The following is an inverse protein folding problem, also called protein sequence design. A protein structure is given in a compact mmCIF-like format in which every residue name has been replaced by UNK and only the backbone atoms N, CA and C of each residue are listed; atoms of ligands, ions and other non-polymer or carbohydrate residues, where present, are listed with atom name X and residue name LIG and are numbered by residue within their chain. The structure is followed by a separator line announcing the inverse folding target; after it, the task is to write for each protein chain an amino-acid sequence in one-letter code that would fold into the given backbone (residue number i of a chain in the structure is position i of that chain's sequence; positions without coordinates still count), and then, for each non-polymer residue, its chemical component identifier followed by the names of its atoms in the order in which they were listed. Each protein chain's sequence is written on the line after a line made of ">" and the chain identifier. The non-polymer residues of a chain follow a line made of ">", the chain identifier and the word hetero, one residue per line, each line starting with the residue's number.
data_IF_640610266880
#
_entry.id   IF_640610266880
#
_cell.length_a   1.000
_cell.length_b   1.000
_cell.length_c   1.000
_cell.angle_alpha   90.00
_cell.angle_beta   90.00
_cell.angle_gamma   90.00
#
_symmetry.space_group_name_H-M   'P 1'
#
loop_
_entity.id
_entity.type
_entity.pdbx_description
1 polymer ?
#
# COMPACT_ATOMS: atom_id res chain seq x y z
N UNK A 1 59.35 -6.16 16.86
CA UNK A 1 58.43 -6.96 16.09
C UNK A 1 57.80 -8.03 17.37
N UNK A 2 56.50 -7.32 17.95
CA UNK A 2 55.84 -7.56 18.74
C UNK A 2 55.28 -8.82 18.57
N UNK A 3 55.74 -10.11 18.83
CA UNK A 3 55.17 -11.20 19.42
C UNK A 3 53.58 -11.48 19.95
N UNK A 4 52.09 -11.55 19.16
CA UNK A 4 51.01 -12.13 19.89
C UNK A 4 51.28 -13.14 20.48
N UNK A 5 50.93 -13.25 21.79
CA UNK A 5 50.56 -14.49 22.26
C UNK A 5 49.96 -15.40 22.25
N UNK A 6 49.79 -16.29 22.25
CA UNK A 6 48.87 -17.68 21.49
C UNK A 6 47.00 -17.56 21.79
N UNK A 7 47.00 -16.90 23.36
CA UNK A 7 45.90 -17.12 23.78
C UNK A 7 44.87 -15.97 23.17
N UNK A 8 45.88 -14.68 22.73
CA UNK A 8 44.96 -13.34 22.14
C UNK A 8 44.31 -14.16 20.84
N UNK A 9 45.48 -14.70 19.90
CA UNK A 9 44.83 -14.76 18.35
C UNK A 9 43.57 -16.34 18.61
N UNK A 10 43.38 -16.64 19.44
CA UNK A 10 42.14 -17.84 19.45
C UNK A 10 41.16 -17.43 20.25
N UNK A 11 41.18 -16.07 21.20
CA UNK A 11 39.83 -14.81 20.89
C UNK A 11 39.76 -14.43 19.95
N UNK A 12 40.63 -13.66 19.29
CA UNK A 12 39.88 -12.95 17.58
C UNK A 12 39.34 -14.07 16.95
N UNK A 13 39.47 -15.55 16.88
CA UNK A 13 39.26 -16.32 15.71
C UNK A 13 38.03 -16.25 16.08
N UNK A 14 37.76 -16.97 17.60
CA UNK A 14 36.52 -17.65 18.03
C UNK A 14 35.52 -16.01 18.13
N UNK A 15 36.18 -15.23 17.97
CA UNK A 15 35.13 -13.62 17.91
C UNK A 15 34.40 -13.35 16.10
N UNK A 16 35.76 -13.87 15.59
CA UNK A 16 34.92 -13.64 13.86
C UNK A 16 34.47 -14.59 13.62
N UNK A 17 34.46 -15.71 13.76
CA UNK A 17 33.27 -17.18 14.08
C UNK A 17 32.13 -17.04 14.92
N UNK A 18 31.88 -16.35 15.69
CA UNK A 18 31.04 -15.96 16.85
C UNK A 18 29.98 -14.90 15.59
N UNK A 19 31.00 -13.94 15.39
CA UNK A 19 29.88 -12.78 14.77
C UNK A 19 29.11 -13.42 13.26
N UNK A 20 30.64 -14.33 12.37
CA UNK A 20 30.10 -14.97 11.13
C UNK A 20 28.77 -16.21 11.48
N UNK A 21 28.70 -16.66 12.29
CA UNK A 21 27.35 -17.09 12.72
C UNK A 21 26.29 -16.74 12.99
N UNK A 22 26.41 -15.28 13.94
CA UNK A 22 25.28 -14.39 14.41
C UNK A 22 25.01 -14.28 12.75
N UNK A 23 25.90 -13.68 11.78
CA UNK A 23 25.44 -13.05 10.61
C UNK A 23 24.65 -13.79 9.55
N UNK A 24 25.04 -14.92 9.36
CA UNK A 24 24.56 -16.15 9.14
C UNK A 24 23.63 -16.48 9.53
N UNK A 25 22.92 -16.69 10.67
CA UNK A 25 21.58 -16.79 11.75
C UNK A 25 20.64 -15.73 11.42
N UNK A 26 21.47 -14.48 11.66
CA UNK A 26 19.92 -13.36 10.82
C UNK A 26 20.20 -12.93 9.65
N UNK A 27 20.83 -13.63 8.48
CA UNK A 27 20.54 -13.77 7.06
C UNK A 27 19.19 -15.06 6.89
N UNK A 28 18.95 -16.01 7.74
CA UNK A 28 18.25 -16.84 7.71
C UNK A 28 16.96 -16.82 7.96
N UNK A 29 16.81 -15.42 8.74
CA UNK A 29 15.11 -14.86 9.32
C UNK A 29 14.68 -14.47 7.99
N UNK A 30 13.68 -15.50 7.59
CA UNK A 30 12.62 -14.45 6.38
C UNK A 30 12.14 -13.38 6.79
N UNK A 31 12.67 -12.86 5.89
CA UNK A 31 11.85 -11.18 6.04
C UNK A 31 10.19 -11.51 5.73
N UNK A 32 9.42 -10.82 6.79
CA UNK A 32 7.88 -11.14 6.37
C UNK A 32 7.34 -10.53 4.73
N UNK A 33 6.93 -11.83 4.15
CA UNK A 33 6.55 -11.13 2.52
C UNK A 33 5.29 -10.81 2.61
N UNK A 34 5.49 -9.25 3.11
CA UNK A 34 4.03 -8.88 2.88
C UNK A 34 3.03 -8.99 2.06
N UNK A 35 2.10 -9.34 2.14
CA UNK A 35 1.12 -8.83 0.29
C UNK A 35 0.58 -7.69 0.69
N UNK A 36 0.24 -7.27 -0.64
CA UNK A 36 -0.16 -5.93 -0.35
C UNK A 36 -0.96 -5.91 -2.41
N UNK A 37 -2.44 -5.17 -1.70
CA UNK A 37 -3.57 -5.52 -2.93
C UNK A 37 -4.58 -4.46 -2.33
N UNK A 38 -5.24 -3.64 -3.10
CA UNK A 38 -6.66 -3.19 -2.93
C UNK A 38 -7.34 -3.42 -4.68
N UNK A 39 -8.94 -3.00 -4.03
CA UNK A 39 -9.35 -3.21 -5.97
C UNK A 39 -9.50 -1.69 -6.49
N UNK A 40 -9.22 -2.05 -7.61
CA UNK A 40 -8.92 -1.27 -8.87
C UNK A 40 -10.11 -0.69 -9.37
N UNK A 41 -10.77 -1.70 -9.55
CA UNK A 41 -11.76 -1.59 -10.82
C UNK A 41 -13.11 -2.81 -9.71
N UNK A 42 -14.15 -2.34 -9.78
CA UNK A 42 -14.23 -0.77 -9.09
C UNK A 42 -13.36 -0.34 -8.14
N UNK A 43 -12.86 0.61 -8.06
CA UNK A 43 -12.04 1.12 -6.78
C UNK A 43 -12.27 0.86 -5.78
N UNK A 44 -11.69 0.62 -5.04
CA UNK A 44 -11.80 0.96 -3.33
C UNK A 44 -11.30 2.32 -2.72
N UNK A 45 -12.37 2.13 -1.83
CA UNK A 45 -12.16 3.83 -0.78
C UNK A 45 -10.64 4.16 -0.92
N UNK A 46 -9.63 3.06 -0.49
CA UNK A 46 -8.12 3.76 0.04
C UNK A 46 -7.48 3.94 -1.29
N UNK A 47 -7.98 3.37 -2.89
CA UNK A 47 -7.20 3.46 -3.64
C UNK A 47 -7.84 4.64 -4.46
N UNK A 48 -9.19 5.43 -4.70
CA UNK A 48 -9.41 6.12 -5.33
C UNK A 48 -9.70 7.84 -4.53
N UNK A 49 -8.95 7.56 -2.90
CA UNK A 49 -9.15 8.05 -2.44
C UNK A 49 -7.22 8.54 -2.49
N UNK A 50 -6.60 7.60 -2.85
CA UNK A 50 -5.10 7.60 -2.76
C UNK A 50 -5.01 8.78 -4.37
N UNK A 51 -5.96 8.27 -5.21
CA UNK A 51 -5.56 8.63 -6.57
C UNK A 51 -6.16 10.27 -6.70
N UNK A 52 -7.32 10.47 -5.82
CA UNK A 52 -7.55 12.08 -5.08
C UNK A 52 -6.20 13.04 -4.48
N UNK A 53 -5.77 12.02 -3.33
CA UNK A 53 -4.71 12.47 -2.91
C UNK A 53 -3.39 13.05 -4.33
N UNK A 54 -3.26 12.08 -4.69
CA UNK A 54 -2.11 12.40 -6.03
C UNK A 54 -2.36 13.23 -6.97
N UNK A 55 -3.67 13.68 -7.28
CA UNK A 55 -4.26 14.96 -8.07
C UNK A 55 -3.57 16.07 -6.81
N UNK A 56 -4.14 15.96 -6.16
CA UNK A 56 -4.03 17.09 -4.73
C UNK A 56 -2.32 17.13 -4.09
N UNK A 57 -1.51 16.26 -4.57
CA UNK A 57 -0.23 16.32 -4.10
C UNK A 57 0.59 17.22 -3.44
N UNK A 58 0.50 18.78 -3.96
CA UNK A 58 0.71 20.01 -3.14
C UNK A 58 0.18 20.22 -2.11
N UNK A 59 -0.92 19.87 -1.65
CA UNK A 59 -1.61 20.22 -0.23
C UNK A 59 -1.47 19.12 0.86
N UNK A 60 -1.53 17.87 0.13
CA UNK A 60 -1.37 16.73 1.03
C UNK A 60 -2.73 16.48 1.10
N UNK A 61 -3.73 16.86 0.76
CA UNK A 61 -5.02 16.61 0.65
C UNK A 61 -6.11 16.07 -0.37
N UNK A 62 -6.70 15.44 -0.40
CA UNK A 62 -7.72 14.98 -1.24
C UNK A 62 -8.76 16.11 -0.95
N UNK A 63 -9.60 16.09 -2.46
CA UNK A 63 -10.70 17.32 -2.80
C UNK A 63 -11.89 16.27 -2.74
N UNK A 64 -12.22 15.17 -2.65
CA UNK A 64 -13.09 14.60 -2.01
C UNK A 64 -13.57 14.39 -0.66
N UNK A 65 -15.15 15.05 -0.16
CA UNK A 65 -15.03 15.38 1.09
C UNK A 65 -14.88 14.32 2.09
N UNK A 66 -15.37 12.77 2.18
CA UNK A 66 -15.34 11.75 2.43
C UNK A 66 -13.47 11.01 2.44
N UNK A 67 -12.54 11.76 1.45
CA UNK A 67 -11.56 11.30 1.34
C UNK A 67 -10.90 12.43 2.36
N UNK A 68 -11.37 13.78 2.18
CA UNK A 68 -10.54 14.62 3.44
C UNK A 68 -10.40 14.34 4.44
N UNK A 69 -11.66 13.89 5.12
CA UNK A 69 -12.32 13.82 6.33
C UNK A 69 -11.78 12.06 6.80
N UNK A 70 -11.54 11.23 6.15
CA UNK A 70 -10.51 10.39 6.40
C UNK A 70 -8.80 10.69 6.61
N UNK A 71 -8.78 11.32 5.61
CA UNK A 71 -7.37 12.11 6.24
C UNK A 71 -7.10 13.15 7.39
N UNK A 72 -7.95 13.82 7.57
CA UNK A 72 -8.04 14.37 8.68
C UNK A 72 -8.31 13.46 10.17
N UNK A 73 -8.88 12.35 10.09
CA UNK A 73 -9.16 11.60 11.20
C UNK A 73 -7.78 10.19 11.68
N UNK A 74 -6.84 9.77 10.37
CA UNK A 74 -6.31 9.04 10.62
C UNK A 74 -4.83 9.45 9.86
N UNK A 75 -4.94 10.67 9.20
CA UNK A 75 -3.56 11.24 8.30
C UNK A 75 -3.92 10.33 7.07
N UNK A 76 -2.36 11.03 6.61
CA UNK A 76 -2.22 10.38 5.38
C UNK A 76 -1.52 8.79 4.87
N UNK A 77 -0.77 8.36 6.15
CA UNK A 77 -0.43 7.45 6.13
C UNK A 77 -1.06 5.71 5.58
N UNK A 78 -2.16 5.94 5.67
CA UNK A 78 -3.10 4.73 4.74
C UNK A 78 -3.11 5.43 3.39
N UNK A 79 -3.22 6.34 2.70
CA UNK A 79 -3.50 6.43 1.14
C UNK A 79 -2.40 6.39 0.93
N UNK A 80 -0.51 6.22 1.86
CA UNK A 80 0.34 6.31 1.09
C UNK A 80 0.64 4.27 1.11
N UNK A 81 -0.63 3.78 1.64
CA UNK A 81 -0.26 2.13 2.13
C UNK A 81 -1.71 2.02 1.48
N UNK A 82 -2.05 2.59 0.32
CA UNK A 82 -3.56 2.13 0.27
C UNK A 82 -3.96 0.72 0.04
N UNK A 83 -2.89 -0.30 -0.66
CA UNK A 83 -3.17 -1.54 -0.66
C UNK A 83 -2.82 -2.62 0.48
N UNK A 84 -2.83 -1.94 1.49
CA UNK A 84 -2.57 -2.67 3.38
C UNK A 84 -3.46 -2.85 3.99
N UNK A 85 -4.46 -2.75 4.05
CA UNK A 85 -5.70 -2.93 4.24
C UNK A 85 -5.79 -4.48 4.68
N UNK A 86 -5.12 -4.94 5.80
CA UNK A 86 -4.76 -6.23 6.10
C UNK A 86 -5.03 -6.90 7.46
N UNK A 87 -5.48 -8.23 7.62
CA UNK A 87 -4.70 -8.91 8.60
C UNK A 87 -3.89 -10.04 8.61
N UNK A 88 -2.62 -9.96 8.90
CA UNK A 88 -2.01 -10.99 9.35
C UNK A 88 -2.46 -12.41 9.74
N UNK A 89 -3.21 -12.21 10.60
CA UNK A 89 -4.03 -13.15 10.97
C UNK A 89 -5.37 -13.90 10.57
N UNK A 90 -5.84 -13.31 9.92
CA UNK A 90 -7.21 -13.20 9.00
C UNK A 90 -7.54 -14.96 9.38
N UNK A 91 -6.74 -16.23 8.24
CA UNK A 91 -7.27 -17.28 8.01
C UNK A 91 -8.28 -17.28 7.07
N UNK A 92 -8.50 -16.34 6.58
CA UNK A 92 -9.89 -16.86 5.65
C UNK A 92 -11.47 -16.57 6.66
N UNK A 93 -10.92 -16.03 7.94
CA UNK A 93 -12.28 -15.88 8.72
C UNK A 93 -13.43 -14.31 8.77
N UNK A 94 -14.59 -14.72 8.97
CA UNK A 94 -15.35 -13.63 8.86
C UNK A 94 -16.35 -13.12 9.48
N UNK A 95 -17.49 -13.22 9.51
CA UNK A 95 -18.29 -13.14 10.31
C UNK A 95 -17.70 -13.58 12.20
N UNK A 96 -18.32 -12.94 12.76
CA UNK A 96 -17.54 -13.37 14.67
C UNK A 96 -16.15 -13.14 14.50
N UNK A 97 -15.65 -12.69 13.11
CA UNK A 97 -14.08 -12.34 13.67
C UNK A 97 -13.48 -10.89 13.10
N UNK A 98 -14.14 -10.58 11.96
CA UNK A 98 -14.12 -8.97 11.98
C UNK A 98 -15.59 -8.62 12.39
N UNK A 99 -15.23 -8.05 13.32
CA UNK A 99 -16.93 -6.56 13.78
C UNK A 99 -17.48 -6.18 12.57
N UNK A 100 -18.92 -6.42 12.65
CA UNK A 100 -19.74 -5.44 11.93
C UNK A 100 -19.51 -4.41 12.04
N UNK A 101 -19.66 -3.34 11.03
CA UNK A 101 -19.31 -1.74 10.51
C UNK A 101 -17.36 -1.53 10.83
N UNK A 102 -16.85 -2.94 10.22
CA UNK A 102 -15.10 -2.86 10.42
C UNK A 102 -14.62 -3.27 9.50
N UNK A 103 -15.64 -3.77 8.12
CA UNK A 103 -15.17 -4.29 6.81
C UNK A 103 -14.12 -3.89 6.09
N UNK A 104 -14.39 -2.68 6.44
CA UNK A 104 -13.49 -1.70 5.50
C UNK A 104 -12.17 -1.23 5.66
N UNK A 105 -11.70 -1.68 6.86
CA UNK A 105 -10.55 -1.40 7.92
C UNK A 105 -10.00 -2.50 7.64
N UNK A 106 -10.65 -3.77 7.26
CA UNK A 106 -10.35 -5.40 8.03
C UNK A 106 -10.40 -5.38 9.58
N UNK A 107 -11.24 -5.01 10.55
CA UNK A 107 -11.37 -4.50 11.54
C UNK A 107 -10.14 -3.86 12.39
N UNK A 108 -9.46 -3.46 11.45
CA UNK A 108 -8.02 -2.12 11.68
C UNK A 108 -7.21 -2.67 12.38
N UNK A 109 -7.16 -4.35 12.25
CA UNK A 109 -6.04 -5.09 12.97
C UNK A 109 -4.60 -5.51 11.82
N UNK A 110 -4.82 -4.29 11.09
CA UNK A 110 -3.28 -3.87 9.64
C UNK A 110 -2.38 -3.48 10.73
N UNK A 111 -1.18 -3.01 10.10
CA UNK A 111 -0.27 -2.37 10.72
C UNK A 111 -0.45 -0.74 10.59
N UNK A 112 -1.64 -0.30 9.83
CA UNK A 112 -1.99 1.19 9.83
C UNK A 112 -3.45 1.86 10.28
N UNK A 113 -3.66 2.67 10.63
CA UNK A 113 -5.20 2.33 11.07
C UNK A 113 -6.26 3.41 9.99
N UNK A 114 -6.70 2.03 9.51
CA UNK A 114 -7.81 2.51 8.26
C UNK A 114 -9.22 2.48 8.72
N UNK A 115 -9.15 2.92 10.01
CA UNK A 115 -10.75 3.10 10.83
C UNK A 115 -11.29 4.25 10.30
N UNK A 116 -11.30 5.22 9.93
CA UNK A 116 -11.55 6.13 8.90
C UNK A 116 -12.44 5.66 7.87
N UNK A 117 -12.07 4.58 6.92
CA UNK A 117 -12.47 4.13 5.86
C UNK A 117 -13.64 3.16 6.18
N UNK A 118 -14.48 2.80 7.67
CA UNK A 118 -15.44 2.87 7.80
C UNK A 118 -17.00 3.46 7.83
N UNK A 119 -16.29 4.83 7.68
CA UNK A 119 -17.21 5.89 8.43
C UNK A 119 -18.61 5.58 7.02
N UNK A 120 -19.79 5.98 7.69
CA UNK A 120 -20.78 6.28 7.17
C UNK A 120 -21.66 6.72 6.23
N UNK A 121 -20.90 6.98 5.02
CA UNK A 121 -21.55 8.71 4.10
C UNK A 121 -21.72 8.43 2.75
N UNK A 122 -22.78 8.97 2.10
CA UNK A 122 -23.34 9.40 0.40
C UNK A 122 -22.29 9.72 -0.02
N UNK A 123 -20.98 10.34 0.11
CA UNK A 123 -20.05 11.17 -0.64
C UNK A 123 -18.70 10.40 -0.84
N UNK A 124 -18.40 9.55 -0.74
CA UNK A 124 -17.34 8.46 -1.34
C UNK A 124 -16.97 8.71 -2.36
N UNK A 125 -16.22 8.34 -3.39
CA UNK A 125 -16.00 8.52 -4.19
C UNK A 125 -16.71 7.03 -4.55
N UNK A 126 -17.69 6.73 -6.01
CA UNK A 126 -18.66 5.99 -6.32
C UNK A 126 -18.31 5.62 -8.22
N UNK A 127 -17.95 4.50 -7.90
CA UNK A 127 -17.89 3.68 -9.36
C UNK A 127 -19.26 3.50 -10.14
N UNK A 128 -19.87 4.07 -11.22
CA UNK A 128 -20.89 3.41 -11.99
C UNK A 128 -21.26 2.62 -12.85
N UNK A 129 -22.01 1.63 -12.57
CA UNK A 129 -21.85 0.28 -13.67
C UNK A 129 -23.62 0.36 -14.01
N UNK A 130 -23.55 -1.08 -14.77
CA UNK A 130 -25.15 -1.42 -15.59
C UNK A 130 -25.51 -2.99 -14.45
N UNK A 131 -26.44 -2.86 -13.87
CA UNK A 131 -26.90 -4.11 -13.61
C UNK A 131 -27.02 -5.45 -14.22
N UNK A 132 -26.54 -6.24 -13.71
CA UNK A 132 -26.48 -7.20 -14.81
C UNK A 132 -25.48 -7.71 -16.04
N UNK A 133 -24.36 -6.76 -15.83
CA UNK A 133 -23.28 -6.68 -16.66
C UNK A 133 -22.25 -7.52 -16.23
N UNK A 134 -21.43 -8.18 -17.39
CA UNK A 134 -20.27 -8.37 -16.53
C UNK A 134 -18.59 -7.65 -16.70
N UNK A 135 -17.90 -7.34 -15.66
CA UNK A 135 -17.04 -6.69 -15.20
C UNK A 135 -15.90 -6.95 -15.49
N UNK A 136 -14.68 -6.60 -15.95
CA UNK A 136 -13.43 -6.87 -15.65
C UNK A 136 -13.09 -6.21 -14.27
N UNK A 137 -13.26 -7.45 -13.06
CA UNK A 137 -12.43 -6.22 -12.14
C UNK A 137 -11.25 -6.44 -11.62
N UNK A 138 -10.53 -5.85 -11.65
CA UNK A 138 -8.90 -5.36 -11.20
C UNK A 138 -8.72 -5.18 -9.51
N UNK A 139 -7.71 -5.96 -9.34
CA UNK A 139 -7.25 -6.05 -8.09
C UNK A 139 -5.53 -5.85 -7.95
N UNK A 140 -5.21 -4.46 -7.08
CA UNK A 140 -3.41 -4.45 -7.18
C UNK A 140 -2.84 -5.51 -6.84
N UNK A 141 -1.70 -5.96 -7.47
CA UNK A 141 -0.73 -6.68 -7.36
C UNK A 141 0.50 -6.08 -6.99
N UNK A 142 0.33 -4.92 -6.19
CA UNK A 142 1.47 -4.42 -5.45
C UNK A 142 2.31 -5.42 -4.90
N UNK A 143 2.09 -6.20 -4.09
CA UNK A 143 2.93 -7.12 -3.63
C UNK A 143 2.26 -8.98 -4.04
N UNK A 144 2.39 -9.62 -5.30
CA UNK A 144 2.24 -10.57 -5.92
C UNK A 144 2.03 -12.11 -4.84
N UNK A 145 0.82 -12.52 -4.58
CA UNK A 145 1.02 -13.76 -3.65
C UNK A 145 -0.38 -14.72 -4.12
N UNK A 146 -0.32 -16.11 -3.83
CA UNK A 146 -1.01 -17.03 -4.35
C UNK A 146 -2.36 -16.72 -3.45
N UNK A 147 -3.45 -17.20 -4.03
CA UNK A 147 -4.65 -17.09 -3.27
C UNK A 147 -5.88 -16.91 -3.97
N UNK A 148 -7.05 -17.27 -2.78
CA UNK A 148 -8.33 -16.69 -3.43
C UNK A 148 -8.84 -15.66 -3.29
N UNK A 149 -9.77 -14.68 -4.63
CA UNK A 149 -10.00 -13.56 -4.32
C UNK A 149 -11.72 -14.39 -4.06
N UNK A 150 -12.20 -13.59 -2.85
CA UNK A 150 -13.66 -13.94 -2.56
C UNK A 150 -14.70 -12.33 -2.79
N UNK A 151 -15.28 -12.15 -4.01
CA UNK A 151 -16.03 -11.38 -3.99
C UNK A 151 -17.45 -10.88 -3.90
N UNK A 152 -18.00 -10.51 -3.04
CA UNK A 152 -19.53 -9.82 -2.45
C UNK A 152 -19.67 -8.83 -2.99
N UNK A 153 -20.91 -8.37 -2.70
CA UNK A 153 -21.90 -7.24 -2.90
C UNK A 153 -23.20 -7.08 -1.81
N UNK A 154 -23.62 -6.08 -1.70
CA UNK A 154 -24.36 -5.60 -0.71
C UNK A 154 -25.93 -6.53 -1.47
N UNK A 155 -26.74 -7.41 -0.46
CA UNK A 155 -28.06 -7.29 -0.82
C UNK A 155 -29.11 -6.31 -1.13
N UNK A 156 -30.31 -6.37 -2.19
CA UNK A 156 -31.05 -5.95 -2.57
C UNK A 156 -31.74 -5.01 -1.74
N UNK A 157 -31.82 -3.62 -1.58
CA UNK A 157 -32.89 -3.15 -0.67
C UNK A 157 -31.58 -2.85 1.13
N UNK A 158 -30.23 -2.91 0.69
CA UNK A 158 -29.19 -2.18 1.65
C UNK A 158 -29.28 -0.98 1.34
N UNK A 159 -29.47 -0.10 2.49
CA UNK A 159 -29.54 1.09 3.30
C UNK A 159 -28.33 2.20 2.84
N UNK A 160 -27.68 1.87 2.25
CA UNK A 160 -26.58 2.80 2.89
C UNK A 160 -25.52 2.60 3.95
N UNK A 161 -26.50 2.28 5.20
CA UNK A 161 -25.19 1.84 6.58
C UNK A 161 -24.36 1.23 6.36
N UNK A 162 -24.30 1.37 8.24
CA UNK A 162 -22.47 0.43 8.35
C UNK A 162 -22.95 -1.03 7.94
N UNK A 163 -21.49 -0.91 7.36
CA UNK A 163 -21.58 -2.50 6.61
C UNK A 163 -21.08 -3.70 7.35
N UNK A 164 -22.26 -4.59 7.50
CA UNK A 164 -22.06 -5.88 8.53
C UNK A 164 -21.86 -7.26 6.71
N UNK A 165 -21.93 -8.20 8.03
CA UNK A 165 -21.84 -9.49 7.28
C UNK A 165 -23.05 -9.78 6.70
N UNK A 166 -24.23 -9.60 7.78
CA UNK A 166 -25.22 -10.47 6.59
C UNK A 166 -26.10 -9.47 5.72
N UNK A 167 -25.23 -8.39 5.45
CA UNK A 167 -25.87 -7.41 4.62
C UNK A 167 -25.05 -8.17 3.13
N UNK A 168 -23.88 -8.72 3.14
CA UNK A 168 -23.07 -9.08 1.73
C UNK A 168 -23.80 -10.71 1.31
N UNK A 169 -23.72 -10.95 0.27
CA UNK A 169 -23.88 -12.00 -0.44
C UNK A 169 -22.51 -12.45 -1.90
N UNK A 170 -21.82 -13.62 -1.39
CA UNK A 170 -20.61 -13.96 -2.48
C UNK A 170 -21.27 -13.67 -3.85
N UNK A 171 -20.66 -13.38 -5.10
CA UNK A 171 -21.29 -13.23 -6.57
C UNK A 171 -20.04 -14.25 -7.23
N UNK A 172 -18.73 -14.20 -6.68
CA UNK A 172 -17.44 -14.58 -7.50
C UNK A 172 -16.77 -14.75 -6.42
N UNK A 173 -15.79 -16.24 -6.62
CA UNK A 173 -14.63 -16.67 -6.15
C UNK A 173 -13.49 -17.35 -7.56
N UNK A 174 -12.19 -16.61 -7.55
CA UNK A 174 -11.44 -16.35 -8.45
C UNK A 174 -10.34 -17.23 -7.50
N UNK A 175 -9.49 -18.57 -7.96
CA UNK A 175 -8.16 -18.95 -7.72
C UNK A 175 -7.42 -18.44 -8.52
N UNK A 176 -5.76 -17.62 -7.78
CA UNK A 176 -5.00 -17.46 -8.47
C UNK A 176 -4.78 -16.80 -10.36
N UNK A 177 -5.51 -15.45 -10.16
CA UNK A 177 -6.23 -14.74 -11.45
C UNK A 177 -4.89 -14.79 -12.31
N UNK A 178 -4.71 -14.36 -13.50
CA UNK A 178 -4.11 -13.96 -14.04
C UNK A 178 -3.58 -12.36 -13.61
N UNK A 179 -2.48 -11.94 -14.18
CA UNK A 179 -1.82 -10.38 -14.41
C UNK A 179 -1.54 -9.74 -15.34
N UNK A 180 -1.82 -8.34 -15.21
CA UNK A 180 -1.45 -7.51 -16.44
C UNK A 180 -0.49 -6.06 -15.71
N UNK A 181 0.50 -5.37 -15.92
CA UNK A 181 1.51 -4.73 -15.50
C UNK A 181 2.70 -5.15 -14.23
N UNK A 182 3.11 -4.53 -14.16
CA UNK A 182 4.32 -4.90 -13.34
C UNK A 182 3.31 -5.12 -11.59
N UNK A 183 4.44 -6.06 -11.14
CA UNK A 183 3.98 -6.09 -9.66
C UNK A 183 5.33 -4.63 -8.96
N UNK A 184 4.39 -4.46 -7.66
CA UNK A 184 5.04 -3.25 -7.35
C UNK A 184 4.48 -2.14 -8.09
N UNK A 185 3.71 -1.56 -9.20
CA UNK A 185 3.47 -0.47 -9.59
C UNK A 185 1.36 -0.29 -9.22
N UNK A 186 1.45 1.03 -9.36
CA UNK A 186 0.38 1.56 -9.23
C UNK A 186 -0.91 1.36 -10.20
N UNK A 187 -0.67 0.62 -11.48
CA UNK A 187 -1.20 -0.06 -12.49
C UNK A 187 -1.01 -1.39 -12.22
N UNK A 188 -0.32 -2.05 -11.97
CA UNK A 188 -0.51 -3.65 -11.75
C UNK A 188 -1.73 -4.17 -10.84
N UNK A 189 -2.18 -5.05 -12.07
CA UNK A 189 -2.94 -5.67 -11.16
C UNK A 189 -3.51 -7.23 -11.85
N UNK A 190 -3.64 -8.07 -10.76
CA UNK A 190 -5.02 -9.08 -11.14
C UNK A 190 -6.22 -8.64 -11.85
N UNK A 191 -6.62 -9.49 -12.76
CA UNK A 191 -7.90 -9.55 -13.62
C UNK A 191 -8.77 -10.49 -13.88
N UNK A 192 -10.08 -10.80 -13.61
CA UNK A 192 -10.91 -11.38 -14.31
C UNK A 192 -12.24 -11.19 -14.43
N UNK A 193 -13.17 -11.59 -15.24
CA UNK A 193 -14.46 -11.14 -14.93
C UNK A 193 -15.83 -11.59 -13.76
N UNK A 194 -16.36 -10.53 -13.41
CA UNK A 194 -17.12 -10.63 -12.55
C UNK A 194 -18.90 -10.58 -12.89
N UNK A 195 -19.81 -11.58 -12.72
CA UNK A 195 -20.84 -11.09 -13.66
C UNK A 195 -22.07 -10.50 -12.38
N UNK A 196 -21.94 -9.39 -12.59
CA UNK A 196 -22.77 -8.43 -11.77
C UNK A 196 -24.57 -9.19 -11.26
N UNK A 197 -24.80 -9.29 -9.96
CA UNK A 197 -26.48 -9.70 -10.05
C UNK A 197 -27.52 -8.01 -10.38
N UNK A 198 -29.02 -8.62 -10.41
CA UNK A 198 -29.98 -7.57 -10.90
C UNK A 198 -29.74 -6.86 -9.74
N UNK A 199 -29.45 -5.42 -9.86
CA UNK A 199 -29.46 -4.57 -8.20
C UNK A 199 -29.82 -2.95 -8.77
N UNK A 200 -30.78 -1.88 -7.93
CA UNK A 200 -30.41 -0.62 -8.26
C UNK A 200 -29.97 -0.17 -6.98
N UNK A 201 -29.54 1.50 -7.77
CA UNK A 201 -29.17 2.31 -6.57
C UNK A 201 -28.03 1.51 -6.01
N UNK A 202 -27.22 2.59 -4.86
CA UNK A 202 -26.34 2.59 -3.99
C UNK A 202 -25.73 1.27 -3.83
N UNK A 203 -24.52 0.59 -3.66
CA UNK A 203 -24.02 -0.81 -3.30
C UNK A 203 -22.30 -0.60 -2.76
N UNK A 204 -22.04 -2.09 -1.87
CA UNK A 204 -21.08 -1.90 -1.67
C UNK A 204 -20.33 -3.14 -2.45
N UNK A 205 -19.26 -2.86 -3.41
CA UNK A 205 -18.71 -4.46 -3.55
C UNK A 205 -17.13 -4.77 -2.47
N UNK A 206 -17.19 -5.37 -2.22
CA UNK A 206 -16.40 -6.59 -1.15
C UNK A 206 -15.54 -7.52 -1.94
N UNK A 207 -14.11 -7.26 -1.69
CA UNK A 207 -13.68 -7.96 -2.01
C UNK A 207 -12.21 -8.45 -0.85
N UNK A 208 -12.38 -9.96 -0.76
CA UNK A 208 -11.49 -10.43 0.63
C UNK A 208 -10.98 -11.26 -0.01
N UNK A 209 -9.29 -11.25 -0.11
CA UNK A 209 -8.34 -11.91 -0.39
C UNK A 209 -7.44 -12.94 0.58
N UNK A 210 -7.47 -13.96 0.37
CA UNK A 210 -7.56 -15.16 1.26
C UNK A 210 -5.94 -15.50 0.73
N UNK A 211 -4.63 -15.47 0.99
CA UNK A 211 -3.34 -15.93 0.74
C UNK A 211 -3.74 -17.60 1.01
N UNK A 212 -3.09 -18.33 0.34
CA UNK A 212 -2.78 -19.23 0.40
C UNK A 212 -1.28 -20.16 0.73
N UNK A 213 -0.28 -19.34 1.33
CA UNK A 213 0.93 -19.57 1.36
C UNK A 213 1.53 -19.01 3.20
N UNK A 214 -0.06 -18.23 3.63
CA UNK A 214 0.16 -17.31 4.52
C UNK A 214 -1.56 -17.56 5.48
N UNK A 215 -1.06 -16.90 6.85
CA UNK A 215 -2.87 -16.59 7.12
C UNK A 215 -3.45 -15.17 7.11
N UNK A 216 -2.54 -14.56 6.47
CA UNK A 216 -2.61 -13.04 5.91
C UNK A 216 -4.09 -12.95 5.00
N UNK A 217 -4.44 -12.22 5.30
CA UNK A 217 -5.68 -11.89 4.39
C UNK A 217 -5.75 -10.36 4.25
N UNK A 218 -6.55 -9.72 3.30
CA UNK A 218 -6.81 -8.20 2.92
C UNK A 218 -7.89 -8.30 2.33
N UNK A 219 -8.45 -6.51 2.58
CA UNK A 219 -9.53 -6.51 2.41
C UNK A 219 -10.01 -4.90 1.62
N UNK A 220 -11.27 -4.86 0.97
CA UNK A 220 -11.15 -3.94 0.08
C UNK A 220 -12.87 -3.46 -0.20
N UNK A 221 -12.92 -2.42 0.06
CA UNK A 221 -14.48 -1.75 -0.30
C UNK A 221 -14.28 -0.95 -1.55
N UNK A 222 -15.60 -1.26 -1.99
CA UNK A 222 -15.26 -0.78 -3.15
C UNK A 222 -17.10 0.40 -3.52
N UNK A 223 -17.25 1.41 -3.02
CA UNK A 223 -18.72 1.89 -3.61
C UNK A 223 -19.40 2.57 -4.86
N UNK A 224 -20.42 2.03 -5.16
CA UNK A 224 -20.95 1.63 -6.68
C UNK A 224 -22.24 2.20 -6.44
N UNK A 225 -22.77 2.23 -8.04
CA UNK A 225 -24.43 2.70 -8.28
C UNK A 225 -24.44 2.07 -9.26
N UNK A 226 -25.52 1.29 -9.63
CA UNK A 226 -26.19 0.90 -10.23
C UNK A 226 -27.44 2.08 -11.22
N UNK A 227 -26.77 2.59 -12.20
CA UNK A 227 -27.11 3.79 -12.89
C UNK A 227 -27.46 4.14 -14.41
N UNK A 228 -26.42 2.60 -14.97
CA UNK A 228 -26.24 2.18 -16.40
C UNK A 228 -25.19 2.34 -17.16
N UNK A 229 -24.37 3.45 -15.78
CA UNK A 229 -22.40 3.58 -16.29
C UNK A 229 -21.99 2.05 -16.71
N UNK A 230 -20.35 2.26 -17.00
CA UNK A 230 -19.69 1.30 -17.38
C UNK A 230 -18.33 1.43 -17.39
N UNK A 231 -18.17 1.49 -15.48
CA UNK A 231 -17.05 1.89 -14.76
C UNK A 231 -16.29 3.35 -14.53
N UNK A 232 -17.13 4.33 -15.10
CA UNK A 232 -17.06 5.89 -14.74
C UNK A 232 -16.78 5.96 -12.81
N UNK A 233 -16.35 7.08 -12.51
CA UNK A 233 -16.00 7.34 -11.17
C UNK A 233 -16.41 8.76 -10.88
N UNK A 234 -17.53 8.90 -10.24
CA UNK A 234 -17.62 10.22 -9.72
C UNK A 234 -16.64 10.46 -8.15
N UNK A 235 -15.43 11.17 -8.35
CA UNK A 235 -14.53 11.42 -7.58
C UNK A 235 -15.37 12.46 -6.51
N UNK A 236 -16.45 13.18 -6.61
CA UNK A 236 -17.14 14.19 -5.86
C UNK A 236 -16.96 15.10 -6.54
N UNK A 237 -18.01 16.23 -5.80
CA UNK A 237 -17.93 17.95 -6.18
C UNK A 237 -18.25 17.78 -8.01
N UNK A 238 -18.73 16.74 -8.50
CA UNK A 238 -19.31 16.71 -9.94
C UNK A 238 -18.37 16.72 -10.89
N UNK A 239 -17.31 16.09 -10.34
CA UNK A 239 -15.94 15.79 -11.28
C UNK A 239 -16.19 14.19 -11.35
N UNK A 240 -16.35 13.92 -12.88
CA UNK A 240 -17.03 12.31 -13.23
C UNK A 240 -15.51 11.93 -14.12
N UNK A 241 -15.01 11.53 -13.57
CA UNK A 241 -13.85 10.21 -15.06
C UNK A 241 -14.13 8.82 -15.44
N UNK A 242 -13.63 9.00 -16.61
CA UNK A 242 -13.97 7.66 -17.48
C UNK A 242 -12.90 6.55 -16.99
N UNK A 243 -13.45 5.39 -17.24
CA UNK A 243 -12.28 3.96 -16.45
C UNK A 243 -11.37 4.58 -17.03
N UNK A 244 -10.94 4.81 -18.22
CA UNK A 244 -9.57 5.19 -18.91
C UNK A 244 -9.18 6.12 -18.00
N UNK A 245 -9.54 7.51 -18.21
CA UNK A 245 -8.95 8.61 -16.91
C UNK A 245 -8.60 7.85 -15.56
N UNK A 246 -9.42 7.15 -15.14
CA UNK A 246 -8.76 6.63 -14.04
C UNK A 246 -7.50 6.24 -14.02
N UNK A 247 -7.55 5.09 -15.22
CA UNK A 247 -6.23 4.31 -15.29
C UNK A 247 -5.12 5.24 -15.49
N UNK A 248 -5.66 6.03 -16.33
CA UNK A 248 -4.41 7.19 -16.63
C UNK A 248 -3.96 7.99 -15.66
N UNK A 249 -4.71 8.51 -14.54
CA UNK A 249 -4.31 8.53 -13.15
C UNK A 249 -3.17 7.71 -12.38
N UNK A 250 -3.12 6.63 -12.53
CA UNK A 250 -2.69 5.17 -12.21
C UNK A 250 -1.32 5.68 -12.32
N UNK A 251 -1.30 5.40 -13.85
CA UNK A 251 -0.45 5.51 -14.95
C UNK A 251 0.71 6.60 -14.84
N UNK A 252 -0.11 7.46 -14.52
CA UNK A 252 0.92 9.03 -13.81
C UNK A 252 0.99 8.59 -12.44
N UNK A 253 0.79 8.07 -11.36
CA UNK A 253 1.44 8.69 -10.12
C UNK A 253 2.92 7.29 -10.70
N UNK A 254 2.71 5.94 -11.45
CA UNK A 254 3.47 5.58 -11.59
C UNK A 254 4.76 5.77 -12.24
N UNK A 255 4.30 6.92 -13.37
CA UNK A 255 5.38 7.59 -13.75
C UNK A 255 6.23 8.72 -13.15
N UNK A 256 5.26 9.36 -12.20
CA UNK A 256 5.65 10.32 -11.18
C UNK A 256 6.68 9.52 -10.23
N UNK A 257 6.54 8.69 -9.65
CA UNK A 257 7.38 7.33 -8.63
C UNK A 257 8.50 7.10 -9.15
N UNK A 258 8.75 6.72 -10.48
CA UNK A 258 9.22 6.22 -11.15
C UNK A 258 10.47 7.34 -11.62
N UNK A 259 10.30 9.30 -11.69
CA UNK A 259 11.50 9.74 -12.01
C UNK A 259 11.55 10.26 -10.62
N UNK A 260 11.04 10.03 -9.38
CA UNK A 260 11.61 10.57 -8.24
C UNK A 260 13.01 9.35 -8.01
N UNK A 261 12.50 8.04 -8.28
CA UNK A 261 13.37 7.10 -8.06
C UNK A 261 15.19 7.50 -8.73
N UNK A 262 14.53 7.92 -10.02
CA UNK A 262 15.53 8.26 -10.72
C UNK A 262 16.39 9.58 -9.89
N UNK A 263 16.06 10.45 -9.76
CA UNK A 263 16.38 11.92 -9.27
C UNK A 263 17.23 10.89 -7.77
N UNK A 264 16.85 10.32 -7.06
CA UNK A 264 17.40 10.11 -5.85
C UNK A 264 18.69 8.91 -5.83
N UNK A 265 18.67 8.45 -7.22
CA UNK A 265 19.81 7.55 -7.83
C UNK A 265 20.63 8.62 -8.21
N UNK A 266 20.72 9.70 -9.01
CA UNK A 266 21.58 11.09 -9.07
C UNK A 266 22.24 11.57 -8.16
N UNK A 267 21.13 11.92 -6.85
CA UNK A 267 22.20 12.15 -6.00
C UNK A 267 23.01 11.60 -5.35
N UNK A 268 23.00 10.03 -5.07
CA UNK A 268 23.79 9.36 -4.30
C UNK A 268 25.05 9.30 -5.19
N UNK A 269 25.18 9.61 -6.34
CA UNK A 269 26.13 9.83 -7.54
C UNK A 269 26.94 11.05 -6.86
N UNK A 270 26.86 12.11 -6.45
CA UNK A 270 26.70 13.31 -6.41
C UNK A 270 27.93 13.33 -5.02
N UNK A 271 27.11 12.38 -4.16
CA UNK A 271 27.79 12.12 -2.80
C UNK A 271 28.85 11.28 -2.67
N UNK A 272 29.28 10.73 -3.25
CA UNK A 272 30.55 9.65 -3.60
C UNK A 272 31.84 10.30 -4.40
N UNK A 273 30.86 11.39 -4.99
CA UNK A 273 32.82 12.31 -6.15
C UNK A 273 32.91 13.26 -4.51
N UNK A 274 33.15 13.74 -3.49
CA UNK A 274 33.42 14.12 -2.33
C UNK A 274 34.57 13.64 -1.87
N UNK A 275 35.08 12.67 -1.32
CA UNK A 275 36.04 12.10 -1.09
C UNK A 275 37.17 11.43 -1.10
N UNK A 276 38.79 12.16 -1.95
CA UNK A 276 39.63 11.64 -2.57
C UNK A 276 40.54 12.50 -2.28
N UNK A 277 40.99 12.71 -1.09
CA UNK A 277 42.51 12.62 -0.45
C UNK A 277 43.29 13.75 -1.17
N UNK A 278 43.62 14.30 -0.85
CA UNK A 278 44.86 15.80 -1.42
C UNK A 278 46.12 15.45 0.21
N UNK A 279 46.79 14.40 -0.14
CA UNK A 279 47.88 14.34 0.43
C UNK A 279 49.59 14.94 -0.59
N UNK A 280 49.81 15.47 -0.03
CA UNK A 280 51.08 16.19 -0.76
C UNK A 280 52.36 17.34 -0.10
N UNK A 281 53.24 17.15 0.69
CA UNK A 281 53.78 18.22 1.29
C UNK A 281 54.79 19.20 0.46
N UNK A 282 55.65 20.22 1.16
CA UNK A 282 56.75 20.98 0.81
C UNK A 282 56.47 21.93 1.85
N UNK A 283 58.11 21.90 2.43
CA UNK A 283 58.50 22.89 3.74
C UNK A 283 58.83 24.04 4.11
N UNK A 284 59.31 24.50 5.17
CA UNK A 284 60.51 25.49 5.66
C UNK A 284 60.02 26.83 6.51
N UNK A 285 59.40 27.22 7.04
CA UNK A 285 60.22 26.69 8.77
C UNK A 285 60.23 27.78 9.95
N UNK A 286 60.91 27.60 11.06
CA UNK A 286 61.43 28.58 11.68
C UNK A 286 60.54 29.06 12.78
N UNK A 287 60.45 29.22 13.82
CA UNK A 287 59.50 30.41 14.99
C UNK A 287 59.02 29.88 16.13
N UNK A 288 60.02 29.76 17.21
CA UNK A 288 59.77 29.71 18.91
C UNK A 288 58.74 30.52 19.50
N UNK A 289 58.23 30.24 20.55
CA UNK A 289 57.53 30.81 22.19
C UNK A 289 56.22 31.03 21.65
N UNK A 290 55.00 31.24 22.84
CA UNK A 290 55.02 30.60 24.24
C UNK A 290 53.67 31.20 24.73
N UNK A 291 53.23 30.24 25.38
CA UNK A 291 52.41 30.64 26.43
C UNK A 291 51.35 31.06 26.53
N UNK A 292 49.85 30.42 26.88
CA UNK A 292 48.80 31.16 27.81
C UNK A 292 47.76 31.76 27.39
N UNK A 293 46.59 31.46 28.13
CA UNK A 293 45.57 32.32 28.57
C UNK A 293 43.99 32.45 27.87
N UNK A 294 43.18 31.69 28.69
CA UNK A 294 41.61 32.00 29.25
C UNK A 294 40.73 32.77 28.61
N UNK A 295 39.32 32.00 28.86
CA UNK A 295 38.16 32.71 28.76
C UNK A 295 37.79 33.53 27.76
N UNK A 296 36.83 34.02 27.16
CA UNK A 296 35.39 34.13 27.35
C UNK A 296 34.74 33.17 25.92
#
# INVERSE_FOLDING_TARGET
>A
MSTQSPTTRRARLLAVLGAAVLGLVAALIPSPASAHGATMMPGARTYLCYLDLQRNMGTQMPTNPACAAAVQESGTGPLYNWFAVLDSNGAGRTAGYIPDGQLCSGGNRGPFDFSAYDAVRGDWPITHLTSGANIELRHSNWAHHPGDFNVYITKEGWNGGALGWDDLEQISSVTNPPQRGSVGSDSGHYYWDVQLPQRTGTHMLYVHWIRSDSQENFYSCSDIVFDGGNGEVTMGSGDTLSAEEVTELADAADAAAASHAAHAEHTDHSAHAGHATATGAAAVGAGVRTLAGTLF
#
